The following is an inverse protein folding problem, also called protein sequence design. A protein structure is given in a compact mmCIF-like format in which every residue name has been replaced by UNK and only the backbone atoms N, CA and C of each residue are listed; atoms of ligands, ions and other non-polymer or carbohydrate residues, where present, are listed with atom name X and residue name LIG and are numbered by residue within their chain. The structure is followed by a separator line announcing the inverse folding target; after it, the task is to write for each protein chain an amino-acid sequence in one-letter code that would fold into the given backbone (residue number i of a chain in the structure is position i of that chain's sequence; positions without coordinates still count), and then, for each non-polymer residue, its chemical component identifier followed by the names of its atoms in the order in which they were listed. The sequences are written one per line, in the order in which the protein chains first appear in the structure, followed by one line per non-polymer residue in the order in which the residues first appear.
data_IF_346718858303
#
_entry.id   IF_346718858303
#
_cell.length_a   1.000
_cell.length_b   1.000
_cell.length_c   1.000
_cell.angle_alpha   90.00
_cell.angle_beta   90.00
_cell.angle_gamma   90.00
#
_symmetry.space_group_name_H-M   'P 1'
#
loop_
_entity.id
_entity.type
_entity.pdbx_description
1 polymer ?
#
# COMPACT_ATOMS: atom_id res chain seq x y z
N UNK A 1 -25.88 48.62 80.43
CA UNK A 1 -25.28 49.11 81.58
C UNK A 1 -23.73 49.20 80.80
N UNK A 2 -23.19 50.15 81.14
CA UNK A 2 -21.64 49.98 80.91
C UNK A 2 -20.95 48.70 80.97
N UNK A 3 -19.30 47.67 81.03
CA UNK A 3 -18.21 48.17 80.81
C UNK A 3 -17.64 46.63 80.27
N UNK A 4 -16.48 46.73 79.42
CA UNK A 4 -15.43 47.78 79.33
C UNK A 4 -14.19 46.88 79.55
N UNK A 5 -12.97 47.34 78.86
CA UNK A 5 -11.44 46.33 78.85
C UNK A 5 -11.51 45.41 78.41
N UNK A 6 -10.24 44.64 77.98
CA UNK A 6 -8.51 44.77 77.59
C UNK A 6 -8.02 44.17 79.11
N UNK A 7 -6.75 43.62 79.02
CA UNK A 7 -6.56 43.25 77.65
C UNK A 7 -5.63 41.59 77.72
N UNK A 8 -4.72 41.42 77.16
CA UNK A 8 -3.49 41.75 76.58
C UNK A 8 -2.25 40.74 75.82
N UNK A 9 -1.18 40.83 74.89
CA UNK A 9 -0.17 40.08 75.33
C UNK A 9 -0.08 39.27 74.22
N UNK A 10 1.08 39.29 72.75
CA UNK A 10 1.43 37.91 72.65
C UNK A 10 2.81 37.59 72.58
N UNK A 11 3.92 37.28 73.22
CA UNK A 11 5.03 37.12 71.65
C UNK A 11 5.14 35.90 71.61
N UNK A 12 5.89 35.83 70.06
CA UNK A 12 6.86 35.10 69.48
C UNK A 12 7.49 33.87 69.45
N UNK A 13 7.93 32.94 68.78
CA UNK A 13 8.27 31.99 68.72
C UNK A 13 8.34 30.90 67.05
N UNK A 14 8.26 30.58 66.24
CA UNK A 14 9.34 30.91 65.34
C UNK A 14 9.96 29.55 64.75
N UNK A 15 9.78 29.13 63.77
CA UNK A 15 10.51 27.89 63.13
C UNK A 15 9.72 26.54 62.93
N UNK A 16 9.50 25.66 62.20
CA UNK A 16 9.68 25.50 60.82
C UNK A 16 8.76 25.49 59.64
N UNK A 17 9.29 26.03 58.21
CA UNK A 17 8.48 25.49 56.98
C UNK A 17 9.43 24.92 56.23
N UNK A 18 9.85 23.55 55.38
CA UNK A 18 10.44 23.27 53.96
C UNK A 18 9.99 21.87 53.77
N UNK A 19 9.30 21.74 52.79
CA UNK A 19 8.77 20.91 52.34
C UNK A 19 8.23 20.29 50.73
N UNK A 20 8.81 20.95 49.91
CA UNK A 20 8.52 21.15 49.04
C UNK A 20 8.19 19.68 47.65
N UNK A 21 6.59 19.39 47.27
CA UNK A 21 6.25 18.47 46.66
C UNK A 21 5.71 18.87 45.34
N UNK A 22 6.73 19.38 44.34
CA UNK A 22 6.57 19.07 43.06
C UNK A 22 7.92 18.98 41.85
N UNK A 23 8.13 17.32 41.28
CA UNK A 23 8.84 16.93 41.07
C UNK A 23 9.12 15.98 40.31
N UNK A 24 7.73 14.97 40.01
CA UNK A 24 7.73 13.75 39.37
C UNK A 24 6.46 13.35 38.83
N UNK A 25 6.06 14.05 37.84
CA UNK A 25 4.56 14.00 37.11
C UNK A 25 5.17 14.05 35.86
N UNK A 26 5.79 14.47 35.19
CA UNK A 26 5.87 14.59 33.35
C UNK A 26 6.63 13.76 32.77
N UNK A 27 7.53 12.70 33.62
CA UNK A 27 8.10 11.92 32.63
C UNK A 27 7.43 10.68 31.83
N UNK A 28 6.43 10.13 32.84
CA UNK A 28 5.83 9.18 32.63
C UNK A 28 5.11 8.77 31.01
N UNK A 29 4.90 9.65 29.99
CA UNK A 29 3.82 9.43 29.35
C UNK A 29 4.35 9.80 28.11
N UNK A 30 5.76 9.84 27.82
CA UNK A 30 6.39 10.01 26.83
C UNK A 30 7.23 8.76 26.42
N UNK A 31 6.96 7.79 27.31
CA UNK A 31 8.10 6.42 27.19
C UNK A 31 7.03 5.48 26.66
N UNK A 32 6.05 5.49 26.47
CA UNK A 32 4.63 4.06 26.24
C UNK A 32 4.48 4.73 24.69
N UNK A 33 5.12 5.35 23.74
CA UNK A 33 4.83 5.52 22.39
C UNK A 33 5.99 4.78 21.74
N UNK A 34 6.36 4.10 22.53
CA UNK A 34 7.27 2.99 21.21
C UNK A 34 7.23 1.81 21.59
N UNK A 35 6.46 1.16 21.68
CA UNK A 35 5.96 -0.33 21.26
C UNK A 35 4.70 -0.57 20.81
N UNK A 36 4.78 0.03 19.94
CA UNK A 36 3.93 -0.22 18.85
C UNK A 36 4.54 -1.56 18.70
N UNK A 37 3.77 -2.77 18.85
CA UNK A 37 4.18 -4.33 17.75
C UNK A 37 4.27 -3.71 16.28
N UNK A 38 5.05 -3.87 15.78
CA UNK A 38 5.22 -3.89 14.10
C UNK A 38 4.39 -5.30 13.98
N UNK A 39 2.97 -5.00 13.63
CA UNK A 39 2.13 -5.96 12.85
C UNK A 39 2.91 -6.05 11.32
N UNK A 40 4.08 -6.80 11.79
CA UNK A 40 5.20 -7.91 10.42
C UNK A 40 3.61 -8.22 9.44
N UNK A 41 2.96 -7.57 8.54
CA UNK A 41 2.04 -8.12 7.47
C UNK A 41 2.59 -9.61 7.19
N UNK A 42 1.40 -10.28 7.35
CA UNK A 42 2.21 -11.70 6.76
C UNK A 42 2.29 -11.76 4.89
N UNK A 43 3.59 -11.47 4.87
CA UNK A 43 4.11 -11.89 3.45
C UNK A 43 3.81 -13.10 3.07
N UNK A 44 2.87 -13.22 2.05
CA UNK A 44 2.81 -14.12 0.55
C UNK A 44 3.95 -14.01 0.14
N UNK A 45 5.25 -15.45 0.43
CA UNK A 45 6.60 -15.41 0.00
C UNK A 45 6.48 -16.97 -1.58
N UNK A 46 6.40 -15.86 -2.81
CA UNK A 46 6.56 -17.21 -3.75
C UNK A 46 8.50 -17.42 -4.35
N UNK A 47 8.90 -18.48 -4.75
CA UNK A 47 10.03 -18.90 -5.07
C UNK A 47 10.41 -18.48 -6.52
N UNK A 48 11.38 -17.99 -6.61
CA UNK A 48 11.98 -17.81 -8.34
C UNK A 48 13.15 -18.55 -8.26
N UNK A 49 13.30 -18.60 -9.18
CA UNK A 49 14.89 -19.44 -9.95
C UNK A 49 16.05 -18.56 -9.11
N UNK A 50 16.27 -17.58 -9.09
CA UNK A 50 17.39 -16.40 -8.42
C UNK A 50 17.09 -15.83 -7.11
N UNK A 51 15.88 -16.11 -6.41
CA UNK A 51 15.50 -15.47 -5.30
C UNK A 51 13.98 -15.88 -5.01
N UNK A 52 13.17 -14.62 -4.35
CA UNK A 52 12.12 -14.84 -3.89
C UNK A 52 11.26 -13.12 -4.09
N UNK A 53 10.35 -13.41 -4.62
CA UNK A 53 9.06 -12.35 -3.85
C UNK A 53 8.37 -12.33 -3.15
N UNK A 54 8.11 -11.22 -2.30
CA UNK A 54 7.42 -11.08 -1.35
C UNK A 54 6.09 -9.91 -1.54
N UNK A 55 4.64 -10.50 -1.69
CA UNK A 55 3.30 -9.22 -1.74
C UNK A 55 3.28 -9.40 0.01
N UNK A 56 2.71 -8.21 0.24
CA UNK A 56 1.77 -8.18 1.43
C UNK A 56 0.75 -7.67 1.57
N UNK A 57 0.05 -8.40 1.70
CA UNK A 57 -1.59 -8.49 1.56
C UNK A 57 -2.53 -7.60 2.31
N UNK A 58 -3.07 -6.65 2.00
CA UNK A 58 -3.55 -5.14 2.58
C UNK A 58 -5.27 -5.69 2.45
N UNK A 59 -6.08 -5.74 3.35
CA UNK A 59 -7.30 -6.26 3.48
C UNK A 59 -7.43 -8.09 3.68
N UNK A 60 -8.60 -8.75 2.76
CA UNK A 60 -8.34 -10.15 3.02
C UNK A 60 -8.52 -10.72 1.33
N UNK A 61 -7.58 -11.22 0.76
CA UNK A 61 -7.38 -11.80 -0.01
C UNK A 61 -6.59 -12.91 -0.22
N UNK A 62 -7.32 -13.38 -1.01
CA UNK A 62 -7.23 -15.02 -0.96
C UNK A 62 -5.65 -14.81 -2.42
N UNK A 63 -4.35 -15.37 -2.08
CA UNK A 63 -3.96 -15.45 -3.20
C UNK A 63 -3.69 -17.13 -3.81
N UNK A 64 -2.99 -17.05 -4.37
CA UNK A 64 -2.93 -18.60 -5.42
C UNK A 64 -1.76 -18.00 -6.78
N UNK A 65 -1.40 -19.51 -7.10
CA UNK A 65 -0.18 -19.42 -8.05
C UNK A 65 0.29 -20.57 -8.65
N UNK A 66 0.18 -19.97 -9.89
CA UNK A 66 0.86 -21.49 -10.93
C UNK A 66 2.14 -20.64 -11.60
N UNK A 67 2.73 -21.82 -11.98
CA UNK A 67 3.64 -21.63 -12.96
C UNK A 67 3.84 -22.01 -14.37
N UNK A 68 3.80 -21.56 -15.22
CA UNK A 68 3.96 -22.09 -16.48
C UNK A 68 4.23 -21.13 -17.35
N UNK A 69 5.75 -21.20 -17.20
CA UNK A 69 6.72 -20.70 -17.60
C UNK A 69 7.41 -19.25 -17.67
N UNK A 70 6.32 -18.55 -16.95
CA UNK A 70 6.47 -17.31 -15.94
C UNK A 70 5.47 -17.63 -14.38
N UNK A 71 5.86 -17.39 -13.27
CA UNK A 71 5.57 -17.03 -12.25
C UNK A 71 4.14 -16.52 -12.29
N UNK A 72 2.86 -16.86 -12.61
CA UNK A 72 1.71 -16.21 -11.90
C UNK A 72 0.74 -16.34 -11.19
N UNK A 73 0.95 -14.74 -10.31
CA UNK A 73 0.01 -14.93 -9.02
C UNK A 73 -0.85 -14.44 -9.27
N UNK A 74 -2.36 -14.98 -8.69
CA UNK A 74 -4.01 -14.24 -8.78
C UNK A 74 -4.26 -13.90 -7.40
N UNK A 75 -4.25 -12.90 -7.27
CA UNK A 75 -5.44 -12.09 -6.06
C UNK A 75 -6.29 -12.32 -6.30
N UNK A 76 -7.23 -12.84 -5.39
CA UNK A 76 -8.95 -12.54 -5.54
C UNK A 76 -9.22 -11.92 -4.07
N UNK A 77 -10.37 -11.34 -3.87
CA UNK A 77 -11.00 -10.75 -2.68
C UNK A 77 -11.61 -12.31 -2.09
N UNK A 78 -11.43 -12.54 -0.63
CA UNK A 78 -12.16 -13.73 -0.03
C UNK A 78 -13.85 -13.48 0.16
N UNK A 79 -14.44 -12.60 0.06
CA UNK A 79 -15.68 -11.60 -0.27
C UNK A 79 -16.60 -11.60 -1.55
N UNK A 80 -17.14 -12.93 -1.90
CA UNK A 80 -17.45 -12.76 -3.34
C UNK A 80 -18.32 -11.48 -3.59
N UNK A 81 -18.61 -10.55 -2.68
CA UNK A 81 -19.20 -9.20 -2.86
C UNK A 81 -18.34 -8.08 -3.55
N UNK A 82 -16.72 -8.49 -3.12
CA UNK A 82 -15.84 -7.38 -3.95
C UNK A 82 -15.43 -7.77 -5.57
N UNK A 83 -16.06 -7.07 -6.33
CA UNK A 83 -15.69 -7.68 -7.57
C UNK A 83 -14.51 -6.50 -7.72
N UNK A 84 -12.99 -7.08 -7.31
CA UNK A 84 -11.81 -6.84 -7.69
C UNK A 84 -11.03 -8.61 -7.56
N UNK A 85 -9.93 -8.43 -8.97
CA UNK A 85 -8.56 -9.25 -8.65
C UNK A 85 -7.65 -8.32 -9.07
N UNK A 86 -6.42 -9.08 -9.18
CA UNK A 86 -5.19 -9.04 -9.44
C UNK A 86 -4.64 -10.05 -10.29
N UNK A 87 -3.47 -9.96 -11.29
CA UNK A 87 -2.57 -10.94 -11.59
C UNK A 87 -1.48 -10.27 -12.06
N UNK A 88 -0.09 -10.65 -11.32
CA UNK A 88 0.92 -10.48 -11.18
C UNK A 88 1.42 -11.60 -12.16
N UNK A 89 2.46 -11.60 -13.23
CA UNK A 89 3.12 -12.41 -13.99
C UNK A 89 4.59 -11.83 -13.80
N UNK A 90 5.23 -12.53 -13.47
CA UNK A 90 7.06 -12.33 -13.25
C UNK A 90 7.83 -13.04 -13.70
N UNK A 91 8.30 -12.68 -14.72
CA UNK A 91 9.38 -12.56 -15.70
C UNK A 91 10.77 -12.54 -15.18
N UNK A 92 11.39 -13.64 -14.65
CA UNK A 92 12.64 -13.54 -14.15
C UNK A 92 14.09 -13.91 -14.78
N UNK A 93 13.90 -14.25 -16.41
CA UNK A 93 14.76 -15.02 -17.45
C UNK A 93 15.68 -13.53 -17.86
N UNK A 94 16.81 -13.77 -17.93
CA UNK A 94 17.91 -13.13 -18.70
C UNK A 94 18.11 -12.49 -19.33
N UNK A 95 17.09 -11.14 -19.71
CA UNK A 95 17.28 -10.57 -20.82
C UNK A 95 17.75 -8.92 -19.24
N UNK A 96 18.13 -8.21 -19.95
CA UNK A 96 17.76 -6.89 -18.64
C UNK A 96 17.36 -5.77 -20.19
N UNK A 97 16.17 -5.78 -20.26
CA UNK A 97 15.15 -5.40 -21.12
C UNK A 97 14.94 -3.87 -21.14
N UNK A 98 15.00 -3.34 -19.88
CA UNK A 98 14.73 -2.43 -19.25
C UNK A 98 15.66 -1.50 -18.87
N UNK A 99 16.29 -1.36 -19.33
CA UNK A 99 18.13 -0.93 -18.27
C UNK A 99 17.91 0.13 -17.24
N UNK A 100 16.71 1.64 -18.22
CA UNK A 100 16.33 2.43 -17.81
C UNK A 100 14.99 2.62 -17.92
N UNK A 101 14.78 3.74 -16.84
CA UNK A 101 13.15 4.24 -16.86
C UNK A 101 12.64 4.71 -18.25
N UNK A 102 13.29 5.36 -18.80
CA UNK A 102 12.22 6.04 -20.05
C UNK A 102 12.35 4.43 -20.60
N UNK A 103 13.25 3.26 -20.92
CA UNK A 103 12.26 2.51 -21.62
C UNK A 103 11.62 1.17 -21.23
N UNK A 104 11.34 1.85 -20.36
CA UNK A 104 10.06 0.41 -19.59
C UNK A 104 9.16 1.77 -20.09
N UNK A 105 9.13 2.77 -19.31
CA UNK A 105 7.97 4.02 -20.04
C UNK A 105 7.00 4.24 -21.59
N UNK A 106 8.81 4.29 -22.10
CA UNK A 106 7.79 4.00 -23.50
C UNK A 106 7.68 2.46 -24.36
N UNK A 107 8.20 1.47 -23.45
CA UNK A 107 7.20 0.01 -23.84
C UNK A 107 6.00 0.29 -22.73
N UNK A 108 5.55 0.39 -21.81
CA UNK A 108 4.43 0.90 -21.12
C UNK A 108 3.24 1.78 -22.38
N UNK A 109 3.83 2.46 -22.90
CA UNK A 109 3.46 3.44 -23.79
C UNK A 109 2.91 2.36 -25.43
N UNK A 110 3.61 1.83 -25.96
CA UNK A 110 3.35 0.94 -27.02
C UNK A 110 2.58 0.17 -26.64
N UNK A 111 2.55 -0.88 -25.33
CA UNK A 111 1.53 -1.68 -24.55
C UNK A 111 0.31 -1.08 -24.15
N UNK A 112 0.19 -0.02 -24.35
CA UNK A 112 -1.22 0.52 -23.96
C UNK A 112 -1.80 1.09 -25.00
N UNK A 113 -0.93 1.63 -26.23
CA UNK A 113 -1.50 1.63 -27.04
C UNK A 113 -2.04 1.07 -27.83
N UNK A 114 -1.59 -0.42 -27.92
CA UNK A 114 -1.81 -1.78 -28.62
C UNK A 114 -3.34 -2.13 -28.35
N UNK A 115 -3.44 -1.94 -26.57
CA UNK A 115 -4.99 -2.26 -26.28
C UNK A 115 -6.01 -1.56 -26.53
N UNK A 116 -5.48 0.10 -26.64
CA UNK A 116 -6.44 0.80 -26.70
C UNK A 116 -7.34 0.67 -28.53
N UNK A 117 -6.14 0.24 -29.23
CA UNK A 117 -6.55 0.02 -30.81
C UNK A 117 -7.88 -0.81 -30.74
N UNK A 118 -7.72 -2.24 -29.92
CA UNK A 118 -8.64 -2.96 -30.00
C UNK A 118 -9.93 -2.45 -29.49
N UNK A 119 -10.08 -1.23 -29.37
CA UNK A 119 -11.77 -0.42 -29.62
C UNK A 119 -12.54 -0.48 -28.23
N UNK A 120 -12.31 -1.52 -27.75
CA UNK A 120 -13.26 -1.73 -26.68
C UNK A 120 -12.76 -0.66 -25.29
N UNK A 121 -12.54 0.38 -24.94
CA UNK A 121 -11.61 1.15 -23.82
C UNK A 121 -12.73 2.44 -24.04
N UNK A 122 -12.54 3.47 -23.40
CA UNK A 122 -13.55 4.45 -23.25
C UNK A 122 -12.48 5.72 -24.11
N UNK A 123 -11.46 5.34 -23.61
CA UNK A 123 -10.08 5.89 -23.57
C UNK A 123 -9.66 6.18 -24.94
N UNK A 124 -8.96 7.29 -25.51
CA UNK A 124 -8.48 7.45 -26.91
C UNK A 124 -7.09 7.65 -27.06
N UNK A 125 -6.22 7.21 -25.95
CA UNK A 125 -4.72 7.03 -26.11
C UNK A 125 -4.32 6.83 -24.75
N UNK A 126 -3.30 6.43 -24.33
CA UNK A 126 -2.61 5.92 -22.90
C UNK A 126 -2.52 7.07 -22.20
N UNK A 127 -3.41 7.08 -20.99
CA UNK A 127 -2.72 7.59 -19.75
C UNK A 127 -1.58 6.79 -18.61
N UNK A 128 -0.66 7.42 -19.09
CA UNK A 128 0.11 6.14 -18.71
C UNK A 128 1.06 7.07 -17.10
N UNK A 129 0.68 6.42 -15.89
CA UNK A 129 1.04 6.89 -14.44
C UNK A 129 2.21 6.40 -14.03
N UNK A 130 3.24 7.01 -13.24
CA UNK A 130 4.42 6.08 -12.44
C UNK A 130 3.54 5.39 -11.36
N UNK A 131 3.90 3.91 -11.06
CA UNK A 131 4.06 3.36 -9.61
C UNK A 131 5.64 4.01 -8.69
N UNK A 132 4.72 3.79 -7.47
CA UNK A 132 5.67 4.12 -6.75
C UNK A 132 6.51 2.88 -5.62
N UNK A 133 7.07 1.74 -6.56
CA UNK A 133 7.75 0.56 -6.14
C UNK A 133 8.31 0.69 -4.50
N UNK A 134 8.36 0.11 -3.90
CA UNK A 134 9.70 -0.58 -2.59
C UNK A 134 10.69 -0.26 -3.55
N UNK A 135 10.79 -0.93 -4.53
CA UNK A 135 12.31 -1.29 -5.40
C UNK A 135 12.42 -1.22 -6.71
N UNK A 136 13.08 0.22 -7.13
CA UNK A 136 13.47 -0.18 -8.67
C UNK A 136 12.06 0.79 -9.41
N UNK A 137 12.08 0.80 -10.57
CA UNK A 137 10.32 1.41 -10.70
C UNK A 137 9.58 0.93 -11.69
N UNK A 138 8.35 1.82 -12.05
CA UNK A 138 7.76 0.79 -12.88
C UNK A 138 6.26 1.96 -13.33
N UNK A 139 5.77 1.17 -14.31
CA UNK A 139 4.33 2.49 -14.85
C UNK A 139 3.35 1.23 -15.01
N UNK A 140 2.26 2.37 -14.96
CA UNK A 140 0.86 1.78 -15.41
C UNK A 140 0.06 2.72 -16.30
N UNK A 141 -0.96 1.99 -17.35
CA UNK A 141 -2.24 2.83 -17.58
C UNK A 141 -3.61 1.84 -16.42
N UNK A 142 -4.44 2.88 -16.77
CA UNK A 142 -5.62 2.36 -16.97
C UNK A 142 -6.68 2.94 -17.61
N UNK A 143 -7.91 2.25 -17.67
CA UNK A 143 -8.11 1.85 -19.23
C UNK A 143 -9.81 1.39 -18.72
N UNK A 144 -10.91 2.18 -19.33
CA UNK A 144 -12.23 1.91 -18.92
C UNK A 144 -13.32 0.68 -19.61
N UNK A 145 -13.67 0.17 -19.59
CA UNK A 145 -14.58 -0.87 -20.47
C UNK A 145 -15.66 -0.30 -20.76
N UNK A 146 -15.87 0.52 -22.22
CA UNK A 146 -16.88 1.14 -22.80
C UNK A 146 -18.11 0.07 -22.38
N UNK A 147 -18.51 -1.07 -22.61
CA UNK A 147 -19.97 -1.21 -22.57
C UNK A 147 -20.27 -1.43 -20.84
N UNK A 148 -19.25 -1.35 -20.24
CA UNK A 148 -19.72 -1.35 -18.70
C UNK A 148 -20.07 -0.33 -18.04
N UNK A 149 -19.43 1.39 -18.82
CA UNK A 149 -20.13 2.32 -18.37
C UNK A 149 -21.69 2.80 -18.29
N UNK A 150 -22.04 2.87 -16.97
CA UNK A 150 -23.46 3.62 -16.49
C UNK A 150 -24.18 1.94 -16.16
N UNK A 151 -23.35 0.96 -16.57
CA UNK A 151 -23.75 -0.36 -15.70
C UNK A 151 -24.15 -0.36 -14.14
N UNK A 152 -24.65 -1.12 -13.95
CA UNK A 152 -24.17 -1.52 -12.38
C UNK A 152 -23.16 -2.58 -11.82
N UNK A 153 -22.54 -3.23 -11.21
CA UNK A 153 -21.89 -3.88 -11.22
C UNK A 153 -21.88 -5.32 -11.17
N UNK A 154 -21.39 -6.65 -11.77
CA UNK A 154 -21.81 -8.00 -11.74
C UNK A 154 -20.63 -8.38 -11.57
N UNK A 155 -20.25 -9.22 -10.55
CA UNK A 155 -19.15 -10.16 -10.33
C UNK A 155 -18.73 -10.82 -11.84
N UNK A 156 -17.36 -10.71 -11.97
CA UNK A 156 -16.24 -11.23 -12.56
C UNK A 156 -16.49 -10.24 -14.00
N UNK A 157 -17.12 -9.14 -14.26
CA UNK A 157 -17.29 -8.21 -15.17
C UNK A 157 -16.68 -7.06 -14.74
N UNK A 158 -15.60 -6.48 -14.96
CA UNK A 158 -14.63 -5.18 -14.10
C UNK A 158 -14.45 -3.93 -15.26
N UNK A 159 -15.19 -3.21 -14.87
CA UNK A 159 -15.68 -2.05 -15.49
C UNK A 159 -13.80 -1.38 -15.92
N UNK A 160 -13.04 -1.28 -14.75
CA UNK A 160 -11.92 -0.69 -15.37
C UNK A 160 -10.61 -2.21 -14.72
N UNK A 161 -10.02 -1.42 -16.01
CA UNK A 161 -8.20 -2.75 -16.38
C UNK A 161 -7.56 -1.56 -16.49
N UNK A 162 -6.35 -2.02 -15.74
CA UNK A 162 -5.41 -1.53 -15.52
C UNK A 162 -4.34 -2.15 -15.72
N UNK A 163 -3.16 -2.08 -17.07
CA UNK A 163 -2.26 -2.79 -17.04
C UNK A 163 -0.60 -1.81 -16.25
N UNK A 164 -0.14 -2.45 -15.51
CA UNK A 164 1.35 -2.25 -14.97
C UNK A 164 2.28 -3.20 -15.52
N UNK A 165 3.65 -2.27 -15.27
CA UNK A 165 5.09 -2.97 -15.21
C UNK A 165 5.87 -2.40 -14.93
N UNK A 166 6.77 -3.34 -13.75
CA UNK A 166 7.55 -2.69 -12.59
C UNK A 166 8.94 -3.38 -12.84
N UNK A 167 9.84 -2.70 -13.07
CA UNK A 167 11.13 -3.37 -12.84
C UNK A 167 11.37 -3.57 -11.26
N UNK A 168 11.70 -4.79 -10.25
CA UNK A 168 11.90 -4.84 -9.36
C UNK A 168 13.67 -4.79 -8.91
N UNK A 169 14.21 -5.31 -10.05
CA UNK A 169 15.45 -5.70 -10.10
C UNK A 169 16.18 -5.86 -11.51
N UNK A 170 17.30 -5.59 -11.58
CA UNK A 170 18.05 -6.28 -12.99
C UNK A 170 17.76 -7.95 -13.32
N UNK A 171 16.85 -8.04 -14.52
CA UNK A 171 16.37 -9.33 -15.06
C UNK A 171 15.26 -9.71 -14.15
N UNK A 172 14.45 -8.78 -13.10
CA UNK A 172 13.13 -9.25 -13.05
C UNK A 172 12.01 -8.17 -12.76
N UNK A 173 11.13 -8.47 -13.63
CA UNK A 173 10.01 -7.89 -14.27
C UNK A 173 8.33 -8.27 -13.71
N UNK A 174 7.53 -7.29 -13.20
CA UNK A 174 6.43 -7.86 -12.86
C UNK A 174 5.69 -7.08 -13.95
N UNK A 175 4.52 -7.71 -14.37
CA UNK A 175 3.84 -7.27 -15.34
C UNK A 175 1.92 -7.61 -14.09
N UNK A 176 1.44 -6.50 -14.12
CA UNK A 176 0.58 -6.18 -13.19
C UNK A 176 -0.69 -5.90 -13.97
N UNK A 177 -1.59 -6.63 -13.35
CA UNK A 177 -2.75 -6.36 -14.32
C UNK A 177 -3.87 -6.16 -13.01
N UNK A 178 -4.48 -5.27 -12.70
CA UNK A 178 -5.59 -4.88 -11.63
C UNK A 178 -7.19 -4.66 -12.36
N UNK A 179 -8.21 -5.80 -11.82
CA UNK A 179 -9.39 -5.36 -12.63
C UNK A 179 -10.36 -4.94 -11.29
N UNK A 180 -11.41 -4.06 -11.73
CA UNK A 180 -12.46 -3.94 -10.54
C UNK A 180 -13.17 -2.87 -11.16
N UNK A 181 -14.60 -2.44 -10.30
CA UNK A 181 -15.55 -1.38 -10.60
C UNK A 181 -15.15 -0.21 -10.28
N UNK A 182 -14.43 0.19 -9.73
CA UNK A 182 -13.94 1.58 -9.47
C UNK A 182 -12.34 1.54 -9.59
N UNK A 183 -11.64 2.48 -10.18
CA UNK A 183 -10.31 3.00 -10.03
C UNK A 183 -10.08 3.75 -8.24
N UNK A 184 -10.95 4.38 -7.63
CA UNK A 184 -11.08 5.59 -6.38
C UNK A 184 -11.64 4.09 -5.56
N UNK A 185 -11.79 3.40 -5.66
CA UNK A 185 -12.58 2.25 -5.19
C UNK A 185 -11.60 1.31 -3.86
N UNK A 186 -11.78 1.01 -2.95
CA UNK A 186 -11.02 0.62 -1.77
C UNK A 186 -10.41 -0.50 -2.25
N UNK A 187 -11.05 -1.81 -3.06
CA UNK A 187 -10.13 -2.78 -3.74
C UNK A 187 -9.48 -2.61 -4.22
N UNK A 188 -9.76 -1.54 -5.71
CA UNK A 188 -8.67 -1.66 -6.50
C UNK A 188 -7.55 -0.42 -5.62
N UNK A 189 -7.24 -0.09 -5.28
CA UNK A 189 -6.44 0.51 -4.37
C UNK A 189 -5.69 0.07 -3.17
N UNK A 190 -6.34 -0.83 -2.57
CA UNK A 190 -5.50 -2.00 -2.14
C UNK A 190 -4.74 -2.47 -2.81
N UNK A 191 -5.45 -3.14 -4.08
CA UNK A 191 -4.58 -4.53 -5.36
C UNK A 191 -3.53 -3.20 -5.41
N UNK A 192 -3.71 -1.50 -5.86
CA UNK A 192 -2.73 -0.94 -6.33
C UNK A 192 -1.62 -0.51 -5.33
N UNK A 193 -1.81 -0.58 -4.34
CA UNK A 193 -0.89 -0.76 -2.66
C UNK A 193 -0.34 -1.63 -2.56
N UNK A 194 -0.49 -3.33 -2.65
CA UNK A 194 0.02 -4.75 -2.61
C UNK A 194 1.24 -4.04 -3.96
N UNK A 195 0.62 -3.97 -5.02
CA UNK A 195 1.95 -3.91 -6.50
C UNK A 195 2.81 -2.98 -6.41
N UNK A 196 2.58 -1.49 -5.42
CA UNK A 196 4.16 -0.86 -4.99
C UNK A 196 4.90 -1.64 -3.88
N UNK A 197 4.30 -2.18 -2.72
CA UNK A 197 4.46 -2.97 -1.85
C UNK A 197 5.16 -4.13 -2.04
N UNK A 198 5.23 -4.59 -3.26
CA UNK A 198 6.27 -5.54 -3.45
C UNK A 198 7.55 -5.71 -3.47
N UNK A 199 8.30 -6.70 -2.60
CA UNK A 199 9.60 -6.85 -2.60
C UNK A 199 10.38 -8.14 -3.28
N UNK A 200 11.73 -7.97 -4.24
CA UNK A 200 12.34 -8.80 -4.54
C UNK A 200 13.40 -9.21 -3.04
N UNK A 201 13.71 -10.44 -3.35
CA UNK A 201 15.24 -10.93 -2.46
C UNK A 201 15.92 -11.98 -3.17
N UNK A 202 17.09 -11.25 -3.63
CA UNK A 202 18.14 -12.45 -4.41
C UNK A 202 18.35 -13.62 -3.38
N UNK A 203 19.03 -14.12 -3.81
CA UNK A 203 19.77 -15.60 -3.01
C UNK A 203 20.93 -15.84 -4.31
#
# INVERSE_FOLDING_TARGET
MRTGSAEGKTPAGLWHSDGYNAGMRVVAVILLLLVQPAIAGRADVFKLPKGQLEIFPVGRWQASSEDVGELKIVLAAEDPQINARAIYSVASEGSDDFPTEQQLLEHMHRVATRLLDGGTFVERKPVVKPFYPAQGFGFYAVMTDRKLVGRPPVPGDFKFFSLGMIRLAPAVYLKVQIMADSEEGEPYQQLLGMAEGVTYTPR
#
